data_IF_452725616544
#
_entry.id   IF_452725616544
#
_cell.length_a   1.000
_cell.length_b   1.000
_cell.length_c   1.000
_cell.angle_alpha   90.00
_cell.angle_beta   90.00
_cell.angle_gamma   90.00
#
_symmetry.space_group_name_H-M   'P 1'
#
loop_
_entity.id
_entity.type
_entity.pdbx_description
1 polymer ?
#
# COMPACT_ATOMS: atom_id res chain seq x y z
N UNK A 1 -5.09 31.82 -13.83
CA UNK A 1 -4.45 30.75 -12.82
C UNK A 1 -5.02 29.72 -12.69
N UNK A 2 -5.23 28.75 -13.59
CA UNK A 2 -5.94 27.18 -13.25
C UNK A 2 -5.46 26.60 -12.18
N UNK A 3 -5.70 26.30 -10.80
CA UNK A 3 -5.79 25.51 -9.72
C UNK A 3 -5.12 24.50 -9.75
N UNK A 4 -4.04 23.95 -10.11
CA UNK A 4 -3.50 22.74 -9.90
C UNK A 4 -3.79 21.43 -9.20
N UNK A 5 -4.68 20.76 -9.19
CA UNK A 5 -5.13 19.79 -8.31
C UNK A 5 -4.21 18.65 -8.71
N UNK A 6 -3.25 18.16 -7.27
CA UNK A 6 -2.39 17.45 -7.25
C UNK A 6 -3.00 16.30 -7.20
N UNK A 7 -2.49 15.21 -8.43
CA UNK A 7 -3.10 13.69 -8.39
C UNK A 7 -2.32 13.00 -7.13
N UNK A 8 -3.06 11.26 -7.10
CA UNK A 8 -2.47 10.61 -6.36
C UNK A 8 -1.02 10.21 -7.01
N UNK A 9 -0.60 10.47 -8.25
CA UNK A 9 1.08 9.75 -8.42
C UNK A 9 1.77 10.83 -8.18
N UNK A 10 1.25 12.10 -7.87
CA UNK A 10 2.45 13.67 -7.35
C UNK A 10 2.78 13.24 -5.93
N UNK A 11 1.87 12.22 -5.04
CA UNK A 11 3.17 11.60 -3.83
C UNK A 11 3.55 10.16 -4.22
N UNK A 12 3.97 9.64 -5.20
CA UNK A 12 4.87 8.87 -5.66
C UNK A 12 6.27 9.21 -6.33
N UNK A 13 5.82 9.98 -7.60
CA UNK A 13 6.65 10.46 -8.09
C UNK A 13 6.53 11.37 -9.09
N UNK A 14 7.66 12.53 -9.45
CA UNK A 14 7.70 13.94 -10.40
C UNK A 14 7.60 13.31 -11.92
N UNK A 15 7.94 11.82 -11.79
CA UNK A 15 8.25 11.80 -13.27
C UNK A 15 6.92 11.78 -14.48
N UNK A 16 7.58 11.71 -15.71
CA UNK A 16 6.50 11.39 -16.66
C UNK A 16 5.62 10.37 -16.59
N UNK A 17 4.67 10.05 -17.68
CA UNK A 17 3.74 9.63 -17.55
C UNK A 17 4.60 8.30 -18.65
N UNK A 18 5.45 9.00 -19.42
CA UNK A 18 6.33 8.25 -20.66
C UNK A 18 7.42 7.60 -19.62
N UNK A 19 8.35 8.19 -18.30
CA UNK A 19 9.01 7.30 -17.96
C UNK A 19 8.28 6.05 -16.60
N UNK A 20 7.38 6.55 -16.34
CA UNK A 20 6.31 5.55 -15.92
C UNK A 20 5.60 4.57 -16.37
N UNK A 21 5.08 4.63 -17.65
CA UNK A 21 5.08 3.61 -18.46
C UNK A 21 6.79 2.52 -18.59
N UNK A 22 7.05 3.18 -18.84
CA UNK A 22 8.61 2.33 -19.12
C UNK A 22 9.09 1.46 -17.99
N UNK A 23 9.20 2.31 -16.44
CA UNK A 23 9.18 1.41 -14.98
C UNK A 23 8.61 0.35 -14.86
N UNK A 24 6.57 0.78 -15.31
CA UNK A 24 5.94 -0.05 -14.84
C UNK A 24 5.36 -1.42 -16.02
N UNK A 25 5.94 -0.96 -17.17
CA UNK A 25 5.70 -1.84 -18.57
C UNK A 25 4.05 -1.30 -18.92
N UNK A 26 3.37 -0.39 -18.62
CA UNK A 26 2.10 -0.02 -18.97
C UNK A 26 2.17 0.82 -19.97
N UNK A 27 1.12 1.17 -21.01
CA UNK A 27 1.33 1.88 -21.94
C UNK A 27 1.36 3.54 -21.63
N UNK A 28 1.72 4.38 -22.34
CA UNK A 28 1.70 5.79 -21.46
C UNK A 28 0.19 6.05 -21.45
N UNK A 29 -0.67 5.90 -22.45
CA UNK A 29 -2.46 6.66 -22.52
C UNK A 29 -3.06 5.39 -21.18
N UNK A 30 -2.29 4.38 -21.10
CA UNK A 30 -2.93 4.00 -19.52
C UNK A 30 -2.65 4.76 -18.19
N UNK A 31 -1.19 5.11 -18.12
CA UNK A 31 -0.73 5.86 -17.22
C UNK A 31 -1.70 7.03 -16.87
N UNK A 32 -1.83 8.40 -18.11
CA UNK A 32 -2.66 9.73 -18.28
C UNK A 32 -3.74 9.24 -17.46
N UNK A 33 -4.43 8.48 -18.47
CA UNK A 33 -5.96 7.82 -18.24
C UNK A 33 -5.81 7.21 -16.73
N UNK A 34 -4.96 6.97 -15.88
CA UNK A 34 -5.26 6.54 -14.65
C UNK A 34 -4.97 8.04 -13.62
N UNK A 35 -4.13 8.92 -13.96
CA UNK A 35 -3.59 9.96 -13.68
C UNK A 35 -4.79 11.00 -13.18
N UNK A 36 -5.60 11.10 -14.92
CA UNK A 36 -7.11 12.06 -14.40
C UNK A 36 -8.02 10.90 -14.41
N UNK A 37 -8.39 10.15 -13.45
CA UNK A 37 -9.01 9.04 -13.23
C UNK A 37 -9.47 9.74 -11.68
N UNK A 38 -10.70 10.07 -11.05
CA UNK A 38 -10.43 10.19 -9.53
C UNK A 38 -10.86 8.61 -8.90
N UNK A 39 -10.99 7.71 -9.60
CA UNK A 39 -11.49 6.48 -9.63
C UNK A 39 -10.10 5.43 -9.88
N UNK A 40 -9.00 5.55 -10.33
CA UNK A 40 -8.03 5.01 -10.90
C UNK A 40 -8.04 3.18 -10.92
N UNK A 41 -7.92 2.59 -11.56
CA UNK A 41 -7.50 1.08 -11.94
C UNK A 41 -6.73 1.02 -10.75
N UNK A 42 -7.41 -0.03 -9.68
CA UNK A 42 -6.15 -0.18 -8.65
C UNK A 42 -5.44 -1.33 -8.95
N UNK A 43 -5.28 -1.87 -9.91
CA UNK A 43 -3.99 -2.63 -10.65
C UNK A 43 -2.83 -1.91 -10.86
N UNK A 44 -3.12 -0.81 -11.93
CA UNK A 44 -2.46 0.15 -12.13
C UNK A 44 -1.90 1.14 -10.83
N UNK A 45 -2.70 1.10 -10.00
CA UNK A 45 -2.39 2.12 -9.06
C UNK A 45 -1.14 0.85 -8.05
N UNK A 46 -1.36 0.06 -8.15
CA UNK A 46 -0.16 -0.91 -7.58
C UNK A 46 1.10 -1.30 -8.22
N UNK A 47 0.43 -1.26 -9.53
CA UNK A 47 1.70 -1.48 -10.02
C UNK A 47 3.08 -0.09 -10.55
N UNK A 48 2.51 1.14 -10.38
CA UNK A 48 3.12 2.19 -9.89
C UNK A 48 3.84 2.30 -9.08
N UNK A 49 3.22 1.92 -7.97
CA UNK A 49 3.62 1.96 -6.32
C UNK A 49 4.59 0.85 -6.16
N UNK A 50 4.58 -0.24 -6.83
CA UNK A 50 6.03 -1.22 -6.64
C UNK A 50 7.02 -1.20 -7.64
N UNK A 51 6.64 0.08 -9.00
CA UNK A 51 7.89 0.00 -9.45
C UNK A 51 8.78 1.30 -8.93
N UNK A 52 8.29 2.18 -7.92
CA UNK A 52 8.89 3.50 -7.40
C UNK A 52 9.54 2.58 -6.07
N UNK A 53 8.94 1.63 -5.32
CA UNK A 53 9.55 1.09 -3.92
C UNK A 53 8.49 1.71 -3.18
N UNK A 54 7.08 2.32 -3.75
CA UNK A 54 5.99 2.92 -2.66
C UNK A 54 5.06 1.94 -2.34
N UNK A 55 4.86 2.27 -0.70
CA UNK A 55 3.93 1.11 -0.34
C UNK A 55 2.33 1.37 -1.44
N UNK A 56 1.74 0.10 -1.47
CA UNK A 56 1.07 -0.21 -2.39
C UNK A 56 -0.60 0.30 -1.83
N UNK A 57 -0.82 -0.19 -0.64
CA UNK A 57 -1.84 0.58 0.44
C UNK A 57 -2.24 1.47 0.72
N UNK A 58 -0.59 2.21 1.19
CA UNK A 58 -0.52 3.55 0.97
C UNK A 58 -1.18 4.69 -0.40
N UNK A 59 -0.24 4.10 -1.44
CA UNK A 59 -1.02 4.55 -2.69
C UNK A 59 -2.50 4.38 -2.95
N UNK A 60 -3.29 3.35 -2.48
CA UNK A 60 -4.59 3.07 -2.58
C UNK A 60 -5.52 4.04 -1.76
N UNK A 61 -4.79 4.22 -0.57
CA UNK A 61 -5.28 5.34 0.15
C UNK A 61 -5.84 6.31 -0.62
N UNK A 62 -4.65 7.05 -0.61
CA UNK A 62 -4.53 8.22 -1.56
C UNK A 62 -5.15 8.58 -2.72
N UNK A 63 -5.51 7.39 -3.58
CA UNK A 63 -6.44 7.43 -4.53
C UNK A 63 -8.38 7.84 -3.76
N UNK A 64 -8.38 7.29 -3.05
CA UNK A 64 -9.53 7.17 -1.94
C UNK A 64 -10.51 6.11 -2.07
N UNK A 65 -9.55 4.69 -2.84
CA UNK A 65 -10.03 3.66 -2.81
C UNK A 65 -9.99 2.89 -1.37
N UNK A 66 -8.87 3.05 -0.60
CA UNK A 66 -9.08 2.27 0.76
C UNK A 66 -9.13 3.98 1.93
N UNK A 67 -10.43 3.33 2.65
CA UNK A 67 -10.34 4.18 3.52
C UNK A 67 -8.62 4.58 4.73
N UNK A 68 -8.64 5.11 5.44
CA UNK A 68 -7.44 5.42 6.18
C UNK A 68 -7.17 3.82 7.28
N UNK A 69 -9.03 3.62 7.76
CA UNK A 69 -8.86 2.94 8.57
C UNK A 69 -8.45 1.60 8.38
N UNK A 70 -9.45 1.12 6.98
CA UNK A 70 -8.66 -0.30 6.00
C UNK A 70 -7.12 -0.37 5.63
N UNK A 71 -6.32 0.87 5.53
CA UNK A 71 -4.72 1.10 4.94
C UNK A 71 -4.11 1.15 5.73
N UNK A 72 -4.26 1.26 7.53
CA UNK A 72 -3.70 0.78 8.34
C UNK A 72 -3.40 -0.76 8.23
N UNK A 73 -1.99 -0.83 8.65
CA UNK A 73 -1.60 -2.12 8.84
C UNK A 73 -2.39 -2.70 9.99
N UNK A 74 -2.41 -4.44 9.62
CA UNK A 74 -3.26 -4.81 10.92
C UNK A 74 -1.38 -5.75 11.48
N UNK A 75 -1.00 -4.69 12.35
CA UNK A 75 0.19 -4.41 12.99
C UNK A 75 -0.11 -6.07 13.90
N UNK A 76 0.22 -6.92 14.59
CA UNK A 76 0.25 -7.93 15.64
C UNK A 76 0.10 -7.05 16.48
N UNK A 77 0.70 -5.90 16.64
CA UNK A 77 1.03 -5.33 18.11
C UNK A 77 -0.34 -4.09 18.16
N UNK A 78 -0.70 -3.92 17.71
CA UNK A 78 -2.31 -3.43 17.77
C UNK A 78 -3.39 -4.68 18.12
N UNK A 79 -3.18 -5.66 17.78
CA UNK A 79 -4.35 -6.78 17.96
C UNK A 79 -3.46 -7.21 19.63
N UNK A 80 -2.64 -7.65 19.68
CA UNK A 80 -1.23 -7.92 21.06
C UNK A 80 -2.08 -7.43 22.12
N UNK A 81 -1.96 -5.81 22.27
CA UNK A 81 -2.63 -5.24 23.54
C UNK A 81 -3.98 -5.61 23.64
N UNK A 82 -5.04 -6.31 22.41
CA UNK A 82 -5.84 -6.94 23.10
C UNK A 82 -6.00 -8.45 23.67
N UNK A 83 -5.36 -9.26 23.29
CA UNK A 83 -5.02 -10.35 23.64
C UNK A 83 -5.02 -10.28 25.10
N UNK A 84 -5.47 -11.14 25.91
CA UNK A 84 -4.85 -11.06 27.19
C UNK A 84 -3.67 -11.63 27.14
N UNK A 85 -2.51 -11.09 28.83
CA UNK A 85 -1.74 -12.14 28.88
C UNK A 85 -1.57 -12.85 28.85
N UNK A 86 -2.53 -13.52 29.46
CA UNK A 86 -2.91 -15.30 29.79
C UNK A 86 -2.17 -16.26 28.68
N UNK A 87 -2.90 -15.47 27.77
CA UNK A 87 -3.36 -16.25 26.04
C UNK A 87 -1.84 -16.40 25.72
N UNK A 88 -1.21 -14.88 25.33
CA UNK A 88 0.28 -14.63 25.48
C UNK A 88 1.86 -15.32 25.94
N UNK A 89 1.26 -15.65 27.05
CA UNK A 89 2.17 -16.70 28.08
C UNK A 89 2.23 -18.21 27.44
N UNK A 90 0.68 -18.68 27.39
CA UNK A 90 0.45 -19.98 26.63
C UNK A 90 1.48 -20.43 25.42
N UNK A 91 0.56 -19.30 24.40
CA UNK A 91 1.67 -19.07 23.09
C UNK A 91 3.48 -19.48 23.31
N UNK A 92 3.63 -18.31 24.25
CA UNK A 92 5.65 -18.27 24.56
C UNK A 92 5.56 -19.69 24.76
N UNK A 93 5.24 -20.67 25.69
CA UNK A 93 5.19 -21.60 26.13
C UNK A 93 4.86 -22.64 25.06
N UNK A 94 4.10 -22.80 24.37
CA UNK A 94 4.01 -23.55 23.20
C UNK A 94 5.12 -23.40 22.26
N UNK A 95 5.52 -22.46 21.83
CA UNK A 95 6.59 -22.17 21.35
C UNK A 95 8.31 -22.48 21.41
N UNK A 96 8.32 -22.23 22.72
CA UNK A 96 9.43 -22.65 23.36
C UNK A 96 9.14 -24.49 23.31
N UNK A 97 8.37 -24.91 23.50
CA UNK A 97 8.40 -26.47 23.96
C UNK A 97 8.24 -26.72 22.35
N UNK A 98 8.20 -26.16 21.45
CA UNK A 98 7.98 -26.85 19.77
C UNK A 98 9.45 -26.71 19.71
N UNK A 99 10.14 -25.68 19.72
CA UNK A 99 11.76 -25.49 19.72
C UNK A 99 12.36 -26.22 20.19
N UNK A 100 12.63 -26.93 21.64
CA UNK A 100 13.20 -27.85 21.72
C UNK A 100 12.76 -29.41 22.04
N UNK A 101 12.36 -29.67 20.73
CA UNK A 101 12.22 -30.71 19.85
C UNK A 101 13.33 -31.02 18.35
N UNK A 102 13.84 -30.14 17.88
CA UNK A 102 14.88 -29.94 17.05
C UNK A 102 16.18 -30.40 17.61
#
# INVERSE_FOLDING_TARGET
MEEYTPTWLDAITTDSARTIAKATGLSHTTISRAADNPTPPPAVVVAVARAYGYNPVEALSRTGLLTPVEARPVTGEANLRRVSTRVLLQELLRREAGQAGV
#
